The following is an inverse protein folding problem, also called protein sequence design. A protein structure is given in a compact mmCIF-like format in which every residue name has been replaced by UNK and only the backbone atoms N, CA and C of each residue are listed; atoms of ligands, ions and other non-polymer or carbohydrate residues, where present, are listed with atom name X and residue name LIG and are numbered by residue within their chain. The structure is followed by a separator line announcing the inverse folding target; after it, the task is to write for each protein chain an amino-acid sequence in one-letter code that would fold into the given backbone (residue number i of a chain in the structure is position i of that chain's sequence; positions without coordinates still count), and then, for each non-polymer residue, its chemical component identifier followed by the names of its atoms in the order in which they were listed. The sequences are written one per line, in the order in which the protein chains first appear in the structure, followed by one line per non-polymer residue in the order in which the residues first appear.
data_IF_793704095797
#
_entry.id   IF_793704095797
#
_cell.length_a   1.000
_cell.length_b   1.000
_cell.length_c   1.000
_cell.angle_alpha   90.00
_cell.angle_beta   90.00
_cell.angle_gamma   90.00
#
_symmetry.space_group_name_H-M   'P 1'
#
loop_
_entity.id
_entity.type
_entity.pdbx_description
1 polymer ?
#
# COMPACT_ATOMS: atom_id res chain seq x y z
N UNK A 1 8.72 -22.09 -11.86
CA UNK A 1 7.90 -22.16 -12.52
C UNK A 1 8.04 -20.09 -11.45
N UNK A 2 7.75 -19.47 -13.12
CA UNK A 2 7.71 -17.91 -12.80
C UNK A 2 6.44 -18.07 -12.75
N UNK A 3 6.18 -17.51 -11.57
CA UNK A 3 4.52 -17.09 -11.23
C UNK A 3 4.23 -15.56 -11.97
N UNK A 4 3.59 -16.15 -12.27
CA UNK A 4 2.61 -14.69 -13.58
C UNK A 4 2.58 -13.59 -12.64
N UNK A 5 2.70 -12.71 -12.03
CA UNK A 5 2.28 -11.93 -11.28
C UNK A 5 1.09 -11.19 -12.52
N UNK A 6 -0.16 -10.77 -11.48
CA UNK A 6 -1.21 -10.08 -12.20
C UNK A 6 -0.92 -8.69 -12.21
N UNK A 7 -0.24 -8.40 -13.22
CA UNK A 7 0.33 -6.77 -13.42
C UNK A 7 -1.49 -6.18 -13.92
N UNK A 8 -2.11 -5.39 -12.65
CA UNK A 8 -2.73 -4.73 -13.24
C UNK A 8 -2.54 -4.12 -14.42
N UNK A 9 -2.84 -4.43 -15.65
CA UNK A 9 -3.12 -3.39 -17.09
C UNK A 9 -3.82 -2.09 -16.73
N UNK A 10 -2.27 -1.21 -16.40
CA UNK A 10 -2.79 0.38 -16.79
C UNK A 10 -3.16 0.42 -18.31
N UNK A 11 -4.23 1.48 -17.89
CA UNK A 11 -4.86 1.82 -19.41
C UNK A 11 -4.33 3.36 -18.96
N UNK A 12 -3.58 4.55 -20.56
CA UNK A 12 -3.29 5.33 -20.16
C UNK A 12 -4.73 6.53 -19.69
N UNK A 13 -4.76 7.08 -18.86
CA UNK A 13 -5.97 8.06 -18.91
C UNK A 13 -6.21 8.48 -20.24
N UNK A 14 -8.13 8.77 -20.16
CA UNK A 14 -8.68 8.84 -21.27
C UNK A 14 -8.20 10.93 -21.52
N UNK A 15 -7.86 11.32 -22.10
CA UNK A 15 -7.63 12.60 -22.95
C UNK A 15 -9.31 13.04 -23.51
N UNK A 16 -10.51 12.79 -22.28
CA UNK A 16 -11.67 13.44 -23.29
C UNK A 16 -12.00 14.44 -22.98
N UNK A 17 -12.50 15.70 -22.86
CA UNK A 17 -12.92 17.24 -22.00
C UNK A 17 -13.28 17.31 -21.26
N UNK A 18 -13.46 15.94 -20.16
CA UNK A 18 -14.39 16.03 -19.01
C UNK A 18 -13.61 15.79 -17.92
N UNK A 19 -13.34 16.71 -17.11
CA UNK A 19 -12.65 16.84 -15.89
C UNK A 19 -13.31 15.69 -15.06
N UNK A 20 -11.96 15.25 -13.70
CA UNK A 20 -13.04 14.38 -12.88
C UNK A 20 -13.84 15.11 -11.63
N UNK A 21 -13.73 16.50 -11.63
CA UNK A 21 -14.36 17.60 -10.95
C UNK A 21 -15.67 17.88 -11.54
N UNK A 22 -15.87 17.61 -13.19
CA UNK A 22 -17.04 17.83 -13.99
C UNK A 22 -18.15 16.51 -13.56
N UNK A 23 -17.06 15.24 -13.52
CA UNK A 23 -17.79 13.88 -13.38
C UNK A 23 -18.49 14.20 -12.21
N UNK A 24 -17.61 14.10 -10.86
CA UNK A 24 -18.27 14.57 -9.36
C UNK A 24 -19.49 15.32 -9.32
N UNK A 25 -19.52 16.52 -10.02
CA UNK A 25 -20.42 17.56 -10.45
C UNK A 25 -21.52 16.62 -10.34
N UNK A 26 -21.69 15.88 -11.56
CA UNK A 26 -22.61 14.84 -11.80
C UNK A 26 -22.99 14.18 -11.06
N UNK A 27 -22.06 13.42 -10.19
CA UNK A 27 -22.90 12.55 -8.86
C UNK A 27 -23.15 13.39 -8.06
N UNK A 28 -23.54 14.56 -7.49
CA UNK A 28 -23.74 15.12 -6.90
C UNK A 28 -25.08 15.27 -6.72
N UNK A 29 -25.51 15.84 -8.73
CA UNK A 29 -26.77 15.98 -8.98
C UNK A 29 -27.57 14.39 -8.68
N UNK A 30 -26.68 13.05 -9.38
CA UNK A 30 -27.27 11.86 -9.35
C UNK A 30 -27.78 11.13 -7.76
N UNK A 31 -27.40 11.95 -7.02
CA UNK A 31 -27.51 11.22 -5.33
C UNK A 31 -28.32 12.29 -4.71
N UNK A 32 -29.12 13.39 -5.64
CA UNK A 32 -29.92 14.66 -5.20
C UNK A 32 -29.66 15.29 -3.93
N UNK A 33 -27.83 16.22 -4.51
CA UNK A 33 -27.66 17.47 -3.74
C UNK A 33 -27.59 18.23 -4.86
N UNK A 34 -27.66 19.53 -3.87
CA UNK A 34 -27.51 20.53 -5.21
C UNK A 34 -25.97 21.02 -4.86
N UNK A 35 -25.41 21.14 -6.01
CA UNK A 35 -23.97 21.46 -6.12
C UNK A 35 -23.62 22.82 -6.09
N UNK A 36 -24.57 23.63 -5.79
CA UNK A 36 -24.81 25.38 -5.82
C UNK A 36 -24.53 25.82 -4.58
N UNK A 37 -24.90 24.69 -3.46
CA UNK A 37 -25.36 25.37 -1.98
C UNK A 37 -23.67 25.37 -1.58
N UNK A 38 -23.99 26.63 -0.60
CA UNK A 38 -22.41 26.94 -0.33
C UNK A 38 -21.31 26.02 0.10
N UNK A 39 -21.87 24.62 0.76
CA UNK A 39 -21.01 23.76 1.31
C UNK A 39 -20.21 22.93 0.30
N UNK A 40 -21.19 22.41 -1.17
CA UNK A 40 -20.49 21.68 -2.14
C UNK A 40 -19.95 22.54 -3.56
N UNK A 41 -19.91 24.18 -3.47
CA UNK A 41 -19.22 24.46 -4.28
C UNK A 41 -18.11 24.29 -4.56
N UNK A 42 -17.04 24.23 -3.77
CA UNK A 42 -15.81 23.26 -4.16
C UNK A 42 -15.82 21.38 -3.71
N UNK A 43 -16.71 21.12 -4.48
CA UNK A 43 -16.73 19.73 -3.71
C UNK A 43 -15.96 18.84 -5.03
N UNK A 44 -16.11 19.10 -6.19
CA UNK A 44 -16.07 18.59 -7.38
C UNK A 44 -14.59 18.86 -7.66
N UNK A 45 -13.89 19.85 -7.09
CA UNK A 45 -12.51 20.16 -7.43
C UNK A 45 -11.57 19.52 -5.97
N UNK A 46 -12.26 19.90 -5.08
CA UNK A 46 -11.82 18.81 -3.90
C UNK A 46 -11.46 17.33 -3.90
N UNK A 47 -12.49 16.52 -4.91
CA UNK A 47 -12.65 15.69 -4.78
C UNK A 47 -11.62 15.27 -6.13
N UNK A 48 -12.03 15.81 -6.94
CA UNK A 48 -10.50 15.27 -7.83
C UNK A 48 -9.20 15.52 -7.40
N UNK A 49 -9.13 16.74 -6.72
CA UNK A 49 -7.78 16.54 -6.10
C UNK A 49 -7.18 15.37 -5.31
N UNK A 50 -8.28 14.77 -4.55
CA UNK A 50 -7.97 14.19 -3.49
C UNK A 50 -8.29 12.26 -4.15
N UNK A 51 -8.89 12.15 -5.40
CA UNK A 51 -8.61 10.92 -5.82
C UNK A 51 -7.55 11.23 -6.59
N UNK A 52 -6.78 12.04 -7.40
CA UNK A 52 -5.47 12.23 -8.04
C UNK A 52 -4.25 11.90 -6.49
N UNK A 53 -4.40 12.61 -5.66
CA UNK A 53 -3.52 12.73 -4.96
C UNK A 53 -3.47 10.93 -4.31
N UNK A 54 -4.72 10.33 -3.60
CA UNK A 54 -5.15 8.81 -3.24
C UNK A 54 -4.72 8.01 -4.40
N UNK A 55 -4.60 8.42 -5.91
CA UNK A 55 -3.88 7.30 -6.90
C UNK A 55 -2.66 7.83 -7.61
N UNK A 56 -1.78 8.57 -7.06
CA UNK A 56 -0.57 9.25 -7.50
C UNK A 56 0.19 7.98 -7.67
N UNK A 57 0.55 6.80 -6.75
CA UNK A 57 1.15 5.59 -7.00
C UNK A 57 1.25 4.95 -8.37
N UNK A 58 0.37 5.60 -9.07
CA UNK A 58 0.29 4.45 -10.40
C UNK A 58 1.73 5.65 -11.44
N UNK A 59 1.85 6.92 -10.73
CA UNK A 59 2.65 7.75 -11.77
C UNK A 59 4.23 7.95 -11.14
N UNK A 60 4.53 7.32 -9.61
CA UNK A 60 5.68 6.63 -9.12
C UNK A 60 6.38 5.67 -9.66
N UNK A 61 7.73 5.64 -10.00
CA UNK A 61 8.39 4.15 -10.28
C UNK A 61 9.60 4.27 -9.11
N UNK A 62 9.54 2.82 -8.95
CA UNK A 62 10.51 1.91 -8.04
C UNK A 62 12.03 3.36 -7.95
N UNK A 63 12.45 2.95 -8.96
CA UNK A 63 13.80 3.41 -9.39
C UNK A 63 14.03 4.31 -8.81
N UNK A 64 12.98 5.66 -8.84
CA UNK A 64 13.15 6.94 -8.61
C UNK A 64 13.12 7.10 -7.19
N UNK A 65 12.27 6.16 -6.37
CA UNK A 65 12.22 5.95 -5.06
C UNK A 65 13.29 5.58 -3.98
N UNK A 66 13.91 4.70 -4.80
CA UNK A 66 15.21 3.76 -4.21
C UNK A 66 16.96 4.61 -4.51
N UNK A 67 16.58 5.59 -5.75
CA UNK A 67 17.75 6.45 -6.16
C UNK A 67 19.26 6.55 -5.40
N UNK A 68 19.56 5.35 -5.91
CA UNK A 68 20.92 4.85 -5.68
C UNK A 68 20.98 4.48 -3.91
N UNK A 69 19.90 4.34 -2.77
CA UNK A 69 19.84 4.45 -1.80
C UNK A 69 20.31 2.84 -1.28
N UNK A 70 21.23 1.98 -2.30
CA UNK A 70 21.77 0.84 -1.46
C UNK A 70 23.15 1.01 -1.32
N UNK A 71 23.29 -0.02 -0.42
CA UNK A 71 24.67 0.09 0.04
C UNK A 71 25.29 -1.10 0.35
N UNK A 72 26.62 -1.50 -0.22
CA UNK A 72 27.23 -2.62 0.37
C UNK A 72 27.67 -2.44 1.57
N UNK A 73 27.20 -3.77 2.37
CA UNK A 73 27.33 -3.54 3.87
C UNK A 73 27.54 -4.90 4.46
N UNK A 74 28.55 -5.69 4.95
CA UNK A 74 28.35 -7.10 5.69
C UNK A 74 27.50 -6.64 7.05
N UNK A 75 26.29 -7.46 6.24
CA UNK A 75 25.04 -7.61 7.19
C UNK A 75 24.28 -8.61 7.15
N UNK A 76 24.62 -9.53 7.61
CA UNK A 76 23.50 -10.95 7.71
C UNK A 76 21.89 -11.07 8.43
N UNK A 77 22.19 -10.11 9.67
CA UNK A 77 20.96 -10.13 10.63
C UNK A 77 19.65 -9.61 9.81
N UNK A 78 18.35 -9.60 10.92
CA UNK A 78 17.44 -9.64 9.95
C UNK A 78 17.21 -7.80 10.21
N UNK A 79 16.87 -7.41 8.84
CA UNK A 79 16.66 -5.31 9.23
C UNK A 79 14.67 -6.05 9.47
N UNK A 80 14.45 -5.13 10.47
CA UNK A 80 12.86 -5.12 10.59
C UNK A 80 12.10 -3.45 10.33
N UNK A 81 11.41 -2.99 9.62
CA UNK A 81 10.42 -1.42 9.74
C UNK A 81 9.16 -1.97 9.89
N UNK A 82 8.87 -1.88 11.04
CA UNK A 82 7.32 -2.06 11.47
C UNK A 82 6.55 -0.44 12.10
N UNK A 83 5.15 -0.94 11.72
CA UNK A 83 4.30 0.02 12.32
C UNK A 83 4.58 1.01 10.96
N UNK A 84 4.96 1.21 9.75
CA UNK A 84 4.36 1.92 8.47
C UNK A 84 2.98 2.15 8.14
N UNK A 85 2.72 3.26 9.08
CA UNK A 85 1.04 3.45 8.39
C UNK A 85 0.86 3.72 6.77
N UNK A 86 -0.65 3.35 6.22
CA UNK A 86 -0.49 3.42 5.17
C UNK A 86 -2.18 3.87 4.90
N UNK A 87 -2.99 4.48 3.76
CA UNK A 87 -4.45 4.56 3.35
C UNK A 87 -4.08 4.29 1.97
N UNK A 88 -5.24 3.36 1.12
CA UNK A 88 -5.24 3.00 0.19
C UNK A 88 -7.04 2.62 -0.37
N UNK A 89 -7.00 2.66 -1.13
CA UNK A 89 -8.37 2.65 -1.74
C UNK A 89 -9.03 0.85 -2.21
N UNK A 90 -9.87 0.64 -1.64
CA UNK A 90 -10.54 -0.81 -2.15
C UNK A 90 -11.26 -0.67 -3.67
N UNK A 91 -10.32 -1.41 -4.51
CA UNK A 91 -10.47 -1.72 -5.97
C UNK A 91 -12.24 -1.49 -6.04
N UNK A 92 -13.03 -2.78 -5.14
CA UNK A 92 -14.24 -2.67 -5.60
C UNK A 92 -15.20 -1.31 -4.98
N UNK A 93 -15.00 -1.18 -4.29
CA UNK A 93 -16.26 0.15 -3.82
C UNK A 93 -15.25 1.32 -3.66
N UNK A 94 -14.20 1.54 -4.01
CA UNK A 94 -13.73 3.59 -4.11
C UNK A 94 -13.95 4.11 -2.76
N UNK A 95 -13.52 3.02 -1.71
CA UNK A 95 -13.73 3.29 -0.17
C UNK A 95 -12.25 2.71 0.47
N UNK A 96 -11.81 3.50 1.24
CA UNK A 96 -10.45 3.60 2.28
C UNK A 96 -10.72 2.15 2.79
N UNK A 97 -9.53 2.07 2.64
CA UNK A 97 -8.66 1.02 3.91
C UNK A 97 -7.76 1.53 4.10
N UNK A 98 -7.15 1.50 5.73
CA UNK A 98 -6.02 1.69 6.10
C UNK A 98 -5.24 0.97 6.98
N UNK A 99 -4.49 1.08 7.52
CA UNK A 99 -3.28 0.04 8.59
C UNK A 99 -2.21 0.53 9.04
N UNK A 100 -1.32 -0.52 9.55
CA UNK A 100 0.06 -0.93 9.39
C UNK A 100 0.54 -2.06 8.51
N UNK A 101 1.95 -1.54 8.22
CA UNK A 101 2.94 -2.61 7.52
C UNK A 101 4.10 -2.65 8.27
N UNK A 102 4.58 -4.59 7.94
CA UNK A 102 5.71 -4.36 8.95
C UNK A 102 6.16 -5.35 7.71
N UNK A 103 8.00 -4.21 7.52
CA UNK A 103 8.61 -4.97 6.64
C UNK A 103 9.64 -5.75 7.28
N UNK A 104 10.02 -6.67 7.18
CA UNK A 104 11.36 -7.27 6.67
C UNK A 104 11.84 -8.19 5.65
N UNK A 105 13.53 -8.16 5.71
CA UNK A 105 14.08 -8.86 4.91
C UNK A 105 15.98 -9.49 5.85
N UNK A 106 16.17 -10.44 5.06
CA UNK A 106 17.55 -10.93 5.11
C UNK A 106 18.79 -10.33 4.58
N UNK A 107 19.43 -9.72 4.67
CA UNK A 107 20.55 -8.66 3.48
C UNK A 107 21.12 -9.88 3.33
N UNK A 108 21.93 -9.47 1.87
CA UNK A 108 22.60 -10.58 0.81
C UNK A 108 23.68 -9.40 0.38
N UNK A 109 24.24 -9.08 1.67
CA UNK A 109 25.64 -8.04 1.42
C UNK A 109 24.93 -6.25 0.84
N UNK A 110 23.56 -6.35 1.00
CA UNK A 110 23.19 -4.73 0.29
C UNK A 110 22.01 -4.76 1.77
N UNK A 111 22.25 -2.76 1.66
CA UNK A 111 20.87 -2.31 2.56
C UNK A 111 20.29 -1.70 1.82
N UNK A 112 19.01 -1.61 2.19
CA UNK A 112 18.49 -0.16 1.72
C UNK A 112 18.09 1.02 2.47
N UNK A 113 18.54 2.09 2.19
CA UNK A 113 17.70 3.58 3.34
C UNK A 113 16.58 3.14 3.69
N UNK A 114 16.43 2.81 5.34
CA UNK A 114 15.12 2.70 5.62
C UNK A 114 13.65 3.40 4.89
N UNK A 115 14.58 4.60 5.28
CA UNK A 115 13.02 5.49 4.57
C UNK A 115 12.62 5.47 3.44
N UNK A 116 13.16 4.47 2.24
CA UNK A 116 12.62 3.70 1.39
C UNK A 116 11.75 3.19 1.37
N UNK A 117 11.77 2.17 2.39
CA UNK A 117 10.55 1.18 2.12
C UNK A 117 9.10 1.82 2.87
N UNK A 118 9.13 2.78 3.58
CA UNK A 118 7.75 3.25 3.38
C UNK A 118 7.38 3.92 2.46
N UNK A 119 8.21 4.43 1.55
CA UNK A 119 7.96 5.05 -0.04
C UNK A 119 7.31 4.13 -0.99
N UNK A 120 7.88 2.66 -0.75
CA UNK A 120 7.96 1.75 -1.37
C UNK A 120 6.42 0.97 -1.23
N UNK A 121 5.71 1.44 0.16
CA UNK A 121 4.88 1.10 0.91
C UNK A 121 3.43 2.00 0.44
N UNK A 122 4.01 3.34 0.21
CA UNK A 122 2.99 4.66 -0.17
C UNK A 122 2.77 4.22 -1.94
N UNK A 123 3.81 4.39 -2.56
CA UNK A 123 3.87 4.18 -3.70
C UNK A 123 2.64 3.02 -4.28
N UNK A 124 2.68 1.71 -3.52
CA UNK A 124 1.88 0.64 -3.98
C UNK A 124 0.25 1.21 -3.12
N UNK A 125 0.20 1.59 -2.47
CA UNK A 125 -0.88 1.66 -1.09
C UNK A 125 -1.82 2.92 -1.92
N UNK A 126 -1.23 3.69 -2.71
CA UNK A 126 -1.47 5.32 -3.32
C UNK A 126 -1.86 4.49 -5.06
N UNK A 127 -3.32 3.77 -5.27
CA UNK A 127 -3.46 3.03 -5.84
C UNK A 127 -4.98 2.38 -5.67
N UNK A 128 -5.95 2.32 -6.60
CA UNK A 128 -6.83 1.17 -6.52
C UNK A 128 -6.42 -0.61 -6.16
N UNK A 129 -6.68 -0.87 -4.74
CA UNK A 129 -5.91 -2.14 -4.45
C UNK A 129 -7.22 -3.49 -4.04
N UNK A 130 -6.27 -4.17 -3.58
CA UNK A 130 -6.74 -5.36 -2.84
C UNK A 130 -5.26 -5.30 -1.60
N UNK A 131 -5.76 -5.72 -0.24
CA UNK A 131 -4.70 -5.86 0.68
C UNK A 131 -4.08 -6.71 0.55
N UNK A 132 -4.15 -7.93 -0.35
CA UNK A 132 -3.43 -9.49 -0.88
C UNK A 132 -2.37 -8.63 -1.75
N UNK A 133 -2.82 -8.63 -2.90
CA UNK A 133 -1.57 -7.48 -3.82
C UNK A 133 -0.73 -6.57 -3.70
N UNK A 134 -1.43 -5.74 -2.31
CA UNK A 134 -0.70 -4.34 -1.79
C UNK A 134 0.62 -5.09 -1.08
N UNK A 135 0.43 -6.08 0.02
CA UNK A 135 0.87 -7.13 0.74
C UNK A 135 2.07 -7.56 -0.62
N UNK A 136 2.00 -8.20 -1.69
CA UNK A 136 2.62 -9.00 -2.47
C UNK A 136 3.79 -8.58 -3.11
N UNK A 137 2.66 -6.83 -4.04
CA UNK A 137 3.82 -6.10 -4.46
C UNK A 137 4.96 -5.47 -3.73
N UNK A 138 4.39 -5.26 -2.28
CA UNK A 138 5.75 -4.51 -1.33
C UNK A 138 7.02 -5.40 -1.37
N UNK A 139 6.06 -6.80 -1.17
CA UNK A 139 7.40 -8.19 -0.64
C UNK A 139 8.28 -8.38 -1.79
N UNK A 140 7.13 -8.38 -3.25
CA UNK A 140 8.57 -9.18 -4.82
C UNK A 140 9.27 -7.50 -4.96
N UNK A 141 8.79 -6.30 -4.75
CA UNK A 141 9.48 -5.45 -5.39
C UNK A 141 10.73 -5.05 -4.48
N UNK A 142 10.76 -5.13 -2.41
CA UNK A 142 11.82 -5.10 -1.96
C UNK A 142 13.48 -6.64 -2.15
N UNK A 143 12.11 -7.75 -2.89
CA UNK A 143 13.06 -9.15 -3.23
C UNK A 143 13.89 -8.40 -4.83
N UNK A 144 13.23 -8.19 -5.27
CA UNK A 144 13.65 -8.02 -6.54
C UNK A 144 14.80 -7.05 -7.03
N UNK A 145 14.39 -5.59 -6.11
CA UNK A 145 15.34 -4.44 -6.04
C UNK A 145 16.66 -4.91 -4.82
N UNK A 146 16.40 -5.41 -3.61
CA UNK A 146 17.52 -6.18 -2.89
C UNK A 146 18.41 -7.52 -3.48
N UNK A 147 17.72 -8.64 -3.81
CA UNK A 147 17.91 -9.74 -4.18
C UNK A 147 18.42 -10.41 -2.44
N UNK A 148 17.48 -9.86 -1.55
CA UNK A 148 18.37 -10.46 -0.21
C UNK A 148 17.84 -12.33 -0.47
N UNK A 149 18.40 -12.28 1.32
CA UNK A 149 18.29 -13.85 1.34
C UNK A 149 16.56 -13.94 1.84
N UNK A 150 15.68 -13.62 1.88
CA UNK A 150 14.20 -13.45 2.59
C UNK A 150 13.37 -12.54 2.27
N UNK A 151 12.46 -11.76 2.58
CA UNK A 151 11.22 -11.03 2.43
C UNK A 151 10.42 -11.30 3.48
N UNK A 152 9.91 -10.42 4.58
CA UNK A 152 8.66 -10.78 4.99
C UNK A 152 8.28 -9.33 4.86
N UNK A 153 6.27 -9.73 4.96
CA UNK A 153 5.54 -8.45 4.96
C UNK A 153 3.99 -8.98 5.74
N UNK A 154 4.37 -8.11 6.76
CA UNK A 154 2.64 -8.44 7.58
C UNK A 154 1.87 -7.27 6.70
N UNK A 155 0.23 -7.14 6.49
CA UNK A 155 -0.26 -5.69 6.60
C UNK A 155 -1.66 -6.37 7.36
N UNK A 156 -1.82 -5.29 8.34
CA UNK A 156 -2.98 -5.45 9.16
C UNK A 156 -4.21 -3.89 8.82
N UNK A 157 -5.39 -4.15 8.47
CA UNK A 157 -6.06 -3.36 7.85
C UNK A 157 -7.36 -3.15 8.45
N UNK A 158 -8.04 -1.79 8.33
CA UNK A 158 -9.64 -1.89 8.52
C UNK A 158 -9.98 -1.13 7.35
N UNK A 159 -10.91 -1.67 6.84
CA UNK A 159 -11.39 -1.67 5.70
C UNK A 159 -13.03 -0.78 5.40
N UNK A 160 -13.03 0.26 5.26
CA UNK A 160 -14.50 0.87 5.52
C UNK A 160 -15.49 0.32 4.51
N UNK A 161 -15.32 -0.24 3.68
CA UNK A 161 -16.26 -0.88 2.92
C UNK A 161 -17.01 -2.27 3.40
N UNK A 162 -16.43 -2.91 4.68
CA UNK A 162 -16.60 -3.14 5.83
C UNK A 162 -17.21 -2.95 7.00
N UNK A 163 -16.97 -1.94 7.15
CA UNK A 163 -17.18 -1.23 8.71
C UNK A 163 -18.38 -0.47 8.33
N UNK A 164 -18.83 0.43 7.63
CA UNK A 164 -19.99 1.12 7.57
C UNK A 164 -21.21 1.60 6.90
N UNK A 165 -20.99 0.01 6.49
CA UNK A 165 -21.64 -0.66 4.98
C UNK A 165 -21.41 -2.12 4.55
N UNK A 166 -22.48 -2.73 4.27
CA UNK A 166 -22.38 -4.61 4.00
C UNK A 166 -22.85 -5.32 5.40
N UNK A 167 -21.22 -5.55 5.51
CA UNK A 167 -21.66 -6.17 6.53
C UNK A 167 -21.28 -5.59 7.90
N UNK A 168 -21.20 -4.11 8.30
CA UNK A 168 -21.28 -3.03 8.79
C UNK A 168 -20.36 -3.74 10.68
N UNK A 169 -19.23 -4.36 10.40
CA UNK A 169 -17.82 -5.36 11.54
C UNK A 169 -17.11 -4.44 11.58
N UNK A 170 -17.26 -3.24 12.59
CA UNK A 170 -17.03 -2.08 13.08
C UNK A 170 -15.12 -2.53 13.51
N UNK A 171 -15.30 -3.85 14.49
CA UNK A 171 -13.71 -3.92 15.20
C UNK A 171 -13.51 -5.31 14.41
N UNK A 172 -13.98 -5.50 13.10
CA UNK A 172 -12.81 -6.37 12.08
C UNK A 172 -11.86 -6.02 11.68
N UNK A 173 -10.84 -6.36 11.40
CA UNK A 173 -9.81 -6.32 10.83
C UNK A 173 -9.00 -7.71 10.05
N UNK A 174 -8.66 -7.49 8.86
CA UNK A 174 -7.88 -8.20 8.22
C UNK A 174 -6.50 -8.22 8.37
N UNK A 175 -5.79 -9.31 7.81
CA UNK A 175 -4.51 -9.62 7.66
C UNK A 175 -3.70 -10.55 7.30
N UNK A 176 -2.97 -9.36 6.53
CA UNK A 176 -2.45 -10.25 5.17
C UNK A 176 -1.20 -10.71 5.36
N UNK A 177 0.16 -11.68 4.44
CA UNK A 177 0.81 -11.65 5.06
C UNK A 177 1.88 -12.45 3.62
N UNK A 178 2.98 -11.97 3.53
CA UNK A 178 4.04 -12.23 2.16
C UNK A 178 4.97 -12.69 2.33
N UNK A 179 5.45 -13.96 2.45
CA UNK A 179 7.06 -14.53 3.09
C UNK A 179 7.84 -14.94 1.82
N UNK A 180 8.49 -14.95 1.54
CA UNK A 180 9.64 -14.77 0.08
C UNK A 180 10.96 -15.55 0.83
N UNK A 181 11.81 -16.33 0.46
CA UNK A 181 13.04 -17.15 0.82
C UNK A 181 12.97 -17.47 1.84
N UNK A 182 14.13 -17.42 3.03
CA UNK A 182 14.56 -17.09 4.00
C UNK A 182 12.81 -17.47 4.89
N UNK A 183 12.26 -16.28 4.88
CA UNK A 183 11.00 -16.18 5.62
C UNK A 183 10.46 -17.21 5.01
N UNK A 184 9.62 -17.77 4.12
CA UNK A 184 8.90 -19.21 3.91
C UNK A 184 9.75 -20.37 4.38
N UNK A 185 10.75 -20.74 3.87
CA UNK A 185 11.43 -21.87 4.24
C UNK A 185 11.88 -22.49 5.70
N UNK A 186 12.36 -21.46 6.36
CA UNK A 186 12.89 -21.26 7.63
C UNK A 186 11.79 -21.12 8.21
N UNK A 187 11.15 -21.52 9.74
CA UNK A 187 10.05 -21.75 10.29
C UNK A 187 11.05 -20.49 11.50
N UNK A 188 12.16 -20.79 11.85
CA UNK A 188 12.62 -20.25 12.98
C UNK A 188 12.85 -18.62 12.60
N UNK A 189 13.43 -18.05 11.44
CA UNK A 189 13.27 -16.59 10.87
C UNK A 189 11.66 -16.51 10.54
N UNK A 190 11.06 -16.90 10.22
CA UNK A 190 9.72 -16.85 10.04
C UNK A 190 8.92 -16.11 11.85
N UNK A 191 9.02 -17.26 12.97
CA UNK A 191 9.11 -17.04 14.18
C UNK A 191 9.55 -15.80 14.73
N UNK A 192 11.04 -15.37 14.45
CA UNK A 192 11.43 -14.13 14.88
C UNK A 192 11.02 -13.16 14.32
N UNK A 193 10.51 -12.90 12.91
CA UNK A 193 9.61 -12.06 12.42
C UNK A 193 8.35 -11.30 12.91
N UNK A 194 7.86 -12.60 13.47
CA UNK A 194 6.29 -12.36 14.09
C UNK A 194 6.59 -11.93 15.38
N UNK A 195 7.45 -12.95 16.47
CA UNK A 195 7.71 -11.95 17.47
C UNK A 195 7.87 -10.38 17.62
N UNK A 196 9.04 -9.90 16.38
CA UNK A 196 9.42 -8.89 16.58
C UNK A 196 8.04 -8.12 16.29
N UNK A 197 7.68 -7.96 15.36
CA UNK A 197 6.27 -7.98 15.17
C UNK A 197 5.01 -7.81 16.02
N UNK A 198 4.94 -8.57 16.90
CA UNK A 198 4.18 -8.66 17.75
C UNK A 198 4.29 -7.72 19.06
N UNK A 199 5.49 -7.29 19.41
CA UNK A 199 5.73 -6.52 20.24
C UNK A 199 5.34 -4.87 19.78
N UNK A 200 4.31 -4.82 20.24
CA UNK A 200 3.80 -2.45 19.62
C UNK A 200 4.64 -2.07 20.63
N UNK A 201 5.28 -1.15 20.27
CA UNK A 201 5.10 -0.45 20.84
C UNK A 201 4.79 0.81 20.94
N UNK A 202 3.78 0.79 22.29
CA UNK A 202 3.26 1.65 23.19
C UNK A 202 3.38 3.11 22.64
N UNK A 203 2.83 3.99 21.75
CA UNK A 203 2.98 5.39 21.64
C UNK A 203 3.45 6.18 23.30
N UNK A 204 4.83 6.39 22.87
CA UNK A 204 5.49 7.54 24.27
C UNK A 204 4.14 8.47 24.21
#
# INVERSE_FOLDING_TARGET
MKTKQSAVKMMPPQQDDESIADLMQKVLLKIGEDPERPGLIRTPQRADKALRFLTSGYETDVQSIVNGAIFEEQCDEMVVVKDIEFYSMCEHHLLPFFGTMHVAYLPNNKLIGLSKIPRIVDMFARRLQLQERLTHQVAETLNDVLRPKGVGVICEARHFCMMMRGVEKQHSGAVTSAMLGGFRERKETRDEFLSLVAHRNRPY
#
